data_IF_379857554230
#
_entry.id   IF_379857554230
#
_cell.length_a   1.000
_cell.length_b   1.000
_cell.length_c   1.000
_cell.angle_alpha   90.00
_cell.angle_beta   90.00
_cell.angle_gamma   90.00
#
_symmetry.space_group_name_H-M   'P 1'
#
loop_
_entity.id
_entity.type
_entity.pdbx_description
1 polymer ?
#
# COMPACT_ATOMS: atom_id res chain seq x y z
N UNK A 1 10.05 -4.13 7.25
CA UNK A 1 9.52 -2.85 6.27
C UNK A 1 11.43 -2.41 6.08
N UNK A 2 11.69 -2.69 4.89
CA UNK A 2 12.97 -3.06 4.64
C UNK A 2 13.66 -1.78 3.73
N UNK A 3 12.71 -1.32 3.22
CA UNK A 3 12.98 0.03 2.17
C UNK A 3 11.19 0.85 2.41
N UNK A 4 11.51 2.09 2.55
CA UNK A 4 10.70 3.07 2.34
C UNK A 4 10.98 4.20 1.30
N UNK A 5 10.07 4.87 0.14
CA UNK A 5 10.79 6.04 -0.46
C UNK A 5 9.32 6.95 -0.36
N UNK A 6 8.95 8.18 0.03
CA UNK A 6 7.98 9.03 -0.24
C UNK A 6 8.48 10.41 -0.77
N UNK A 7 8.04 10.96 -1.93
CA UNK A 7 8.47 11.36 -2.51
C UNK A 7 6.92 12.53 -2.93
N UNK A 8 7.27 13.68 -2.58
CA UNK A 8 6.32 15.29 -2.76
C UNK A 8 6.64 16.37 -3.42
N UNK A 9 6.27 16.10 -5.13
CA UNK A 9 6.44 16.96 -5.52
C UNK A 9 5.43 17.74 -5.72
N UNK A 10 5.78 19.69 -5.98
CA UNK A 10 4.59 20.59 -5.85
C UNK A 10 5.11 21.35 -7.22
N UNK A 11 4.27 21.50 -8.61
CA UNK A 11 4.69 22.94 -9.28
C UNK A 11 3.63 23.55 -9.35
N UNK A 12 3.99 24.47 -9.83
CA UNK A 12 3.01 25.59 -9.69
C UNK A 12 3.69 26.87 -10.62
N UNK A 13 2.67 26.76 -11.89
CA UNK A 13 2.76 27.81 -12.74
C UNK A 13 1.95 28.97 -13.11
N UNK A 14 2.03 29.99 -12.91
CA UNK A 14 1.17 31.25 -13.50
C UNK A 14 1.62 32.07 -14.61
N UNK A 15 0.44 32.20 -15.47
CA UNK A 15 0.90 32.68 -16.51
C UNK A 15 -0.29 33.87 -16.72
N UNK A 16 -0.02 35.03 -17.46
CA UNK A 16 -0.85 36.24 -17.48
C UNK A 16 -0.37 37.56 -17.92
N UNK A 17 -1.66 38.68 -18.24
CA UNK A 17 -1.40 39.48 -18.34
C UNK A 17 -0.48 40.52 -17.87
N UNK A 18 0.98 40.82 -18.15
CA UNK A 18 1.77 41.65 -16.79
C UNK A 18 0.93 43.00 -16.65
N UNK A 19 0.04 43.61 -16.83
CA UNK A 19 -0.16 45.01 -16.36
C UNK A 19 -1.62 44.71 -15.37
N UNK A 20 -2.82 43.92 -16.00
CA UNK A 20 -4.20 43.63 -15.92
C UNK A 20 -3.73 42.14 -14.71
N UNK A 21 -2.86 41.53 -14.87
CA UNK A 21 -3.06 40.04 -13.70
C UNK A 21 -2.41 40.53 -12.26
N UNK A 22 -2.22 41.51 -11.89
CA UNK A 22 -1.42 41.97 -10.77
C UNK A 22 -2.42 42.59 -9.50
N UNK A 23 -3.98 42.75 -10.00
CA UNK A 23 -5.01 44.00 -9.34
C UNK A 23 -5.43 42.56 -8.95
N UNK A 24 -5.61 42.39 -7.63
CA UNK A 24 -6.22 41.43 -7.24
C UNK A 24 -7.79 41.22 -7.33
N UNK A 25 -8.36 41.68 -7.54
CA UNK A 25 -10.07 42.01 -7.67
C UNK A 25 -9.92 41.04 -9.36
N UNK A 26 -9.31 41.42 -10.28
CA UNK A 26 -9.41 41.13 -11.93
C UNK A 26 -8.58 40.12 -11.79
N UNK A 27 -7.16 40.05 -11.22
CA UNK A 27 -6.53 38.45 -11.50
C UNK A 27 -6.85 37.31 -11.95
N UNK A 28 -8.41 37.23 -11.18
CA UNK A 28 -9.08 35.81 -11.82
C UNK A 28 -9.86 35.92 -13.00
N UNK A 29 -9.68 37.12 -13.74
CA UNK A 29 -9.89 36.56 -15.10
C UNK A 29 -8.75 36.47 -16.30
N UNK A 30 -7.60 36.96 -15.44
CA UNK A 30 -6.66 37.18 -16.60
C UNK A 30 -5.46 36.48 -16.30
N UNK A 31 -6.01 35.41 -15.43
CA UNK A 31 -4.37 34.41 -15.42
C UNK A 31 -5.03 33.27 -15.24
N UNK A 32 -3.62 32.82 -15.91
CA UNK A 32 -4.22 30.76 -15.57
C UNK A 32 -3.37 30.39 -14.86
N UNK A 33 -3.30 29.66 -13.83
CA UNK A 33 -2.86 29.07 -12.70
C UNK A 33 -3.02 27.48 -12.73
N UNK A 34 -1.79 26.95 -13.14
CA UNK A 34 -1.28 25.24 -12.96
C UNK A 34 -1.26 25.01 -12.17
N UNK A 35 -1.60 24.21 -11.29
CA UNK A 35 -1.13 23.69 -9.70
C UNK A 35 -1.28 22.28 -9.98
N UNK A 36 -0.17 22.07 -9.76
CA UNK A 36 0.22 20.25 -10.08
C UNK A 36 0.73 19.86 -8.64
N UNK A 37 0.50 18.33 -8.29
CA UNK A 37 0.54 18.07 -6.99
C UNK A 37 0.55 16.49 -7.15
N UNK A 38 1.78 16.19 -6.84
CA UNK A 38 2.12 14.39 -7.18
C UNK A 38 2.88 14.32 -5.66
N UNK A 39 2.19 13.15 -5.45
CA UNK A 39 2.54 12.45 -3.78
C UNK A 39 3.17 10.60 -4.50
N UNK A 40 3.95 10.08 -3.84
CA UNK A 40 3.75 8.95 -4.46
C UNK A 40 4.89 8.15 -3.35
N UNK A 41 4.32 7.25 -2.79
CA UNK A 41 4.85 6.54 -1.25
C UNK A 41 5.30 4.29 -2.74
N UNK A 42 6.17 4.36 -1.73
CA UNK A 42 6.86 2.82 -2.04
C UNK A 42 7.14 2.63 -0.82
N UNK A 43 6.70 1.58 -0.46
CA UNK A 43 6.89 0.46 0.53
C UNK A 43 7.22 -0.97 0.39
N UNK A 44 8.31 -1.57 0.51
CA UNK A 44 9.16 -3.03 0.22
C UNK A 44 9.03 -3.44 1.96
N UNK A 45 8.35 -4.67 1.79
CA UNK A 45 8.35 -5.56 2.69
C UNK A 45 8.70 -6.89 2.54
N UNK A 46 9.91 -7.54 3.04
CA UNK A 46 10.53 -8.82 3.06
C UNK A 46 9.70 -9.53 3.99
N UNK A 47 9.72 -10.36 4.54
CA UNK A 47 9.43 -11.61 6.11
C UNK A 47 10.04 -12.66 5.55
N UNK A 48 11.46 -12.85 6.26
CA UNK A 48 12.01 -13.93 6.07
C UNK A 48 11.18 -14.72 6.90
N UNK A 49 11.43 -16.49 5.80
CA UNK A 49 10.74 -18.05 6.77
C UNK A 49 11.94 -19.20 7.11
N UNK A 50 12.50 -19.25 8.32
CA UNK A 50 14.00 -19.76 8.54
C UNK A 50 12.57 -21.34 8.95
N UNK A 51 13.32 -21.72 7.86
CA UNK A 51 12.79 -23.68 8.07
C UNK A 51 13.93 -24.88 8.71
N UNK A 52 13.07 -24.79 9.81
CA UNK A 52 13.86 -26.40 10.57
C UNK A 52 13.57 -27.44 10.36
N UNK A 53 14.18 -28.35 9.94
CA UNK A 53 13.29 -29.87 9.44
C UNK A 53 12.65 -30.42 10.63
N UNK A 54 12.83 -30.88 11.66
CA UNK A 54 12.48 -31.29 12.76
C UNK A 54 11.14 -30.66 13.24
N UNK A 55 11.16 -29.19 13.54
CA UNK A 55 10.14 -28.41 13.90
C UNK A 55 8.97 -28.35 13.05
N UNK A 56 9.21 -28.45 11.53
CA UNK A 56 8.35 -28.11 10.52
C UNK A 56 8.15 -29.49 10.37
N UNK A 57 8.44 -30.82 10.06
CA UNK A 57 8.00 -32.20 10.08
C UNK A 57 7.20 -32.41 11.41
N UNK A 58 7.49 -31.91 12.73
CA UNK A 58 5.96 -32.24 13.39
C UNK A 58 5.23 -30.86 13.36
N UNK A 59 5.38 -29.63 13.19
CA UNK A 59 4.06 -29.25 12.81
C UNK A 59 3.33 -29.34 11.41
N UNK A 60 3.70 -29.97 10.14
CA UNK A 60 3.26 -30.51 9.51
C UNK A 60 2.92 -32.32 9.98
N UNK A 61 2.91 -33.09 10.50
CA UNK A 61 2.90 -34.29 11.28
C UNK A 61 1.16 -33.76 12.11
N UNK A 62 1.48 -33.25 13.08
CA UNK A 62 0.39 -32.60 14.15
C UNK A 62 -0.90 -31.64 13.51
N UNK A 63 -0.73 -31.10 12.40
CA UNK A 63 -1.48 -30.57 11.48
C UNK A 63 -2.34 -31.52 10.61
N UNK A 64 -1.73 -32.89 9.86
CA UNK A 64 -2.20 -33.58 9.49
C UNK A 64 -2.91 -34.82 10.74
N UNK A 65 -2.56 -34.90 11.42
CA UNK A 65 -2.95 -35.38 12.70
C UNK A 65 -4.39 -34.75 13.17
N UNK A 66 -4.14 -33.65 13.43
CA UNK A 66 -5.91 -32.57 13.63
C UNK A 66 -6.54 -32.62 12.88
N UNK A 67 -6.22 -32.79 11.49
CA UNK A 67 -6.92 -32.35 10.38
C UNK A 67 -7.93 -34.31 10.36
N UNK A 68 -7.07 -35.19 10.20
CA UNK A 68 -7.44 -36.54 10.53
C UNK A 68 -8.56 -36.85 11.59
N UNK A 69 -8.62 -36.32 12.80
CA UNK A 69 -9.33 -36.50 13.93
C UNK A 69 -10.88 -35.10 13.58
N UNK A 70 -10.29 -34.39 12.77
CA UNK A 70 -11.96 -33.36 12.64
C UNK A 70 -12.29 -34.68 11.55
N UNK A 71 -11.92 -35.10 10.97
CA UNK A 71 -12.59 -35.70 9.29
C UNK A 71 -13.18 -37.14 9.66
N UNK A 72 -13.13 -37.60 10.97
CA UNK A 72 -13.01 -38.97 11.68
C UNK A 72 -14.67 -38.17 12.31
N UNK A 73 -14.80 -37.23 12.94
CA UNK A 73 -15.37 -36.33 14.00
C UNK A 73 -16.56 -36.13 13.28
N UNK A 74 -16.60 -35.36 11.74
CA UNK A 74 -17.27 -35.05 10.94
C UNK A 74 -18.15 -36.42 10.63
N UNK A 75 -17.73 -37.48 10.23
CA UNK A 75 -17.89 -38.90 9.47
C UNK A 75 -18.92 -39.20 10.50
N UNK A 76 -18.74 -39.62 11.88
CA UNK A 76 -19.32 -39.84 13.00
C UNK A 76 -20.53 -38.74 13.70
N UNK A 77 -20.47 -37.61 13.68
CA UNK A 77 -22.09 -36.75 13.59
C UNK A 77 -23.00 -37.05 12.36
N UNK A 78 -22.44 -37.55 11.37
CA UNK A 78 -23.51 -37.42 9.97
C UNK A 78 -24.07 -38.93 9.73
N UNK A 79 -23.76 -39.83 11.33
CA UNK A 79 -24.79 -40.77 11.08
C UNK A 79 -25.53 -40.97 12.47
#
# INVERSE_FOLDING_TARGET
MIVGLGQITKDHLTSGIPIISNIPVLRRLFTRDQKNHNKTNLIILLKPTILIREEHEENLLSSLSNKKNNMIRTNIKNQ
#
